data_IF_558250880503
#
_entry.id   IF_558250880503
#
_cell.length_a   1.000
_cell.length_b   1.000
_cell.length_c   1.000
_cell.angle_alpha   90.00
_cell.angle_beta   90.00
_cell.angle_gamma   90.00
#
_symmetry.space_group_name_H-M   'P 1'
#
loop_
_entity.id
_entity.type
_entity.pdbx_description
1 polymer ?
#
# COMPACT_ATOMS: atom_id res chain seq x y z
N UNK A 1 0.52 5.68 -28.31
CA UNK A 1 0.03 5.98 -26.98
C UNK A 1 -0.69 4.68 -26.81
N UNK A 2 -0.66 4.34 -25.80
CA UNK A 2 -1.38 3.06 -24.90
C UNK A 2 -2.79 3.34 -24.43
N UNK A 3 -3.72 2.99 -25.13
CA UNK A 3 -4.85 2.99 -24.45
C UNK A 3 -5.80 2.39 -23.71
N UNK A 4 -5.21 1.03 -23.13
CA UNK A 4 -5.96 0.62 -22.15
C UNK A 4 -4.87 0.05 -21.16
N UNK A 5 -5.61 -0.33 -19.89
CA UNK A 5 -4.73 -0.69 -18.76
C UNK A 5 -5.07 -2.28 -18.37
N UNK A 6 -4.09 -2.74 -17.92
CA UNK A 6 -4.17 -4.15 -17.63
C UNK A 6 -3.31 -4.21 -16.48
N UNK A 7 -4.24 -4.75 -15.10
CA UNK A 7 -3.91 -4.82 -13.88
C UNK A 7 -3.97 -5.74 -13.47
N UNK A 8 -3.04 -6.62 -12.48
CA UNK A 8 -2.93 -7.75 -11.53
C UNK A 8 -3.06 -7.47 -10.52
N UNK A 9 -3.67 -8.57 -9.69
CA UNK A 9 -4.07 -8.62 -8.02
C UNK A 9 -4.81 -9.53 -7.39
N UNK A 10 -4.62 -9.77 -6.11
CA UNK A 10 -5.55 -10.34 -5.36
C UNK A 10 -6.92 -9.37 -5.83
N UNK A 11 -8.40 -10.57 -5.35
CA UNK A 11 -10.05 -10.11 -5.42
C UNK A 11 -10.06 -8.67 -4.54
N UNK A 12 -9.44 -9.02 -3.39
CA UNK A 12 -9.85 -8.48 -2.45
C UNK A 12 -8.71 -6.92 -2.33
N UNK A 13 -8.26 -6.51 -3.31
CA UNK A 13 -6.90 -5.79 -3.11
C UNK A 13 -7.62 -4.39 -2.99
N UNK A 14 -6.92 -3.44 -2.39
CA UNK A 14 -7.12 -2.12 -1.99
C UNK A 14 -6.76 -1.53 -3.45
N UNK A 15 -5.81 -1.44 -3.77
CA UNK A 15 -5.01 -0.83 -5.20
C UNK A 15 -5.73 -0.90 -6.33
N UNK A 16 -6.53 -2.35 -6.67
CA UNK A 16 -7.26 -2.48 -7.83
C UNK A 16 -8.71 -1.69 -7.47
N UNK A 17 -9.25 -1.47 -6.22
CA UNK A 17 -10.55 -0.89 -5.78
C UNK A 17 -10.16 0.77 -6.47
N UNK A 18 -9.18 1.15 -5.97
CA UNK A 18 -8.73 2.65 -6.22
C UNK A 18 -8.30 2.80 -7.78
N UNK A 19 -7.75 1.45 -8.55
CA UNK A 19 -6.97 2.14 -9.75
C UNK A 19 -8.37 2.02 -10.35
N UNK A 20 -9.38 1.30 -10.33
CA UNK A 20 -11.02 1.21 -10.89
C UNK A 20 -11.67 2.24 -11.08
N UNK A 21 -11.77 2.98 -9.94
CA UNK A 21 -12.66 4.56 -9.73
C UNK A 21 -11.70 5.55 -10.93
N UNK A 22 -10.30 5.56 -10.63
CA UNK A 22 -9.39 6.48 -11.40
C UNK A 22 -9.85 6.05 -13.16
N UNK A 23 -9.83 4.56 -13.18
CA UNK A 23 -9.74 4.28 -14.88
C UNK A 23 -11.10 4.85 -15.07
N UNK A 24 -11.71 4.46 -14.16
CA UNK A 24 -13.49 4.95 -14.60
C UNK A 24 -13.42 6.67 -14.78
N UNK A 25 -13.18 7.42 -14.07
CA UNK A 25 -13.03 9.01 -14.13
C UNK A 25 -12.41 9.08 -15.24
N UNK A 26 -11.16 8.63 -15.78
CA UNK A 26 -10.91 9.34 -17.14
C UNK A 26 -11.31 8.11 -18.21
N UNK A 27 -12.40 7.08 -18.12
CA UNK A 27 -12.66 6.88 -19.42
C UNK A 27 -11.53 5.93 -19.99
N UNK A 28 -10.71 5.37 -19.00
CA UNK A 28 -9.66 4.41 -20.04
C UNK A 28 -10.27 3.08 -19.69
N UNK A 29 -10.00 2.53 -21.14
CA UNK A 29 -10.40 0.61 -20.71
C UNK A 29 -9.43 0.43 -19.76
N UNK A 30 -10.31 -0.95 -19.08
CA UNK A 30 -9.27 -1.79 -18.25
C UNK A 30 -9.49 -2.98 -18.41
N UNK A 31 -8.37 -4.19 -17.83
CA UNK A 31 -8.80 -5.05 -17.20
C UNK A 31 -8.17 -6.00 -15.94
N UNK A 32 -8.50 -6.39 -15.03
CA UNK A 32 -8.20 -6.63 -14.05
C UNK A 32 -7.82 -8.40 -14.37
N UNK A 33 -6.56 -8.93 -14.10
CA UNK A 33 -6.12 -10.24 -13.85
C UNK A 33 -6.18 -10.34 -12.55
N UNK A 34 -7.34 -11.25 -12.35
CA UNK A 34 -7.42 -12.03 -10.40
C UNK A 34 -6.90 -13.23 -9.99
N UNK A 35 -6.15 -13.52 -9.38
CA UNK A 35 -5.52 -14.69 -9.06
C UNK A 35 -6.41 -15.37 -8.57
N UNK A 36 -7.02 -16.68 -9.44
CA UNK A 36 -7.87 -17.89 -8.36
C UNK A 36 -7.90 -18.12 -6.93
N UNK A 37 -8.71 -18.29 -6.50
CA UNK A 37 -8.90 -18.95 -5.06
C UNK A 37 -10.12 -19.64 -4.72
N UNK A 38 -10.08 -21.14 -5.05
CA UNK A 38 -11.24 -21.48 -4.67
C UNK A 38 -12.29 -21.07 -3.41
N UNK A 39 -11.56 -19.77 -2.56
CA UNK A 39 -12.64 -19.89 -1.46
C UNK A 39 -12.95 -18.38 -1.24
N UNK A 40 -12.82 -17.72 -2.52
CA UNK A 40 -13.07 -16.29 -3.14
C UNK A 40 -14.70 -16.08 -3.14
N UNK A 41 -14.94 -15.15 -1.84
CA UNK A 41 -16.35 -14.80 -1.23
C UNK A 41 -16.46 -13.42 -1.97
N UNK A 42 -17.87 -13.06 -2.16
CA UNK A 42 -18.79 -11.72 -2.82
C UNK A 42 -18.72 -10.52 -1.78
N UNK A 43 -17.26 -10.60 -1.21
CA UNK A 43 -17.73 -9.33 0.13
C UNK A 43 -16.45 -8.67 0.04
N UNK A 44 -16.07 -7.40 0.60
CA UNK A 44 -15.30 -6.62 0.63
C UNK A 44 -14.91 -6.09 -0.47
N UNK A 45 -13.69 -5.45 -0.49
CA UNK A 45 -13.14 -4.86 -2.42
C UNK A 45 -14.00 -5.88 -3.25
N UNK A 46 -13.43 -7.17 -3.58
CA UNK A 46 -14.10 -7.66 -4.43
C UNK A 46 -15.60 -7.53 -4.69
N UNK A 47 -16.45 -7.31 -4.00
CA UNK A 47 -17.67 -6.98 -3.98
C UNK A 47 -17.90 -5.19 -4.50
N UNK A 48 -17.29 -4.50 -4.27
CA UNK A 48 -16.91 -3.34 -4.76
C UNK A 48 -16.11 -3.36 -6.40
N UNK A 49 -15.12 -4.49 -6.61
CA UNK A 49 -14.88 -4.34 -7.75
C UNK A 49 -16.01 -4.62 -8.86
N UNK A 50 -16.50 -5.74 -8.59
CA UNK A 50 -17.58 -5.85 -9.04
C UNK A 50 -18.97 -4.99 -9.62
N UNK A 51 -18.85 -4.09 -8.55
CA UNK A 51 -19.89 -2.22 -8.46
C UNK A 51 -18.91 -1.50 -9.67
N UNK A 52 -17.27 -1.26 -9.88
CA UNK A 52 -17.06 -0.30 -10.22
C UNK A 52 -16.73 -1.10 -11.89
N UNK A 53 -16.23 -2.50 -12.09
CA UNK A 53 -16.04 -3.33 -13.32
C UNK A 53 -17.47 -3.91 -14.12
N UNK A 54 -17.27 -4.10 -15.47
CA UNK A 54 -17.77 -4.71 -16.43
C UNK A 54 -17.63 -6.18 -15.95
N UNK A 55 -18.14 -7.54 -16.24
CA UNK A 55 -17.48 -8.75 -16.14
C UNK A 55 -16.97 -8.80 -17.15
N UNK A 56 -16.72 -8.64 -18.72
CA UNK A 56 -15.45 -8.67 -18.95
C UNK A 56 -14.07 -7.92 -18.85
N UNK A 57 -14.50 -7.40 -17.93
CA UNK A 57 -12.92 -6.41 -17.46
C UNK A 57 -12.28 -7.10 -16.27
N UNK A 58 -13.14 -7.95 -15.59
CA UNK A 58 -12.39 -9.08 -14.41
C UNK A 58 -12.36 -10.49 -15.27
N UNK A 59 -10.85 -10.94 -15.29
CA UNK A 59 -10.61 -12.18 -15.60
C UNK A 59 -9.68 -12.89 -14.59
N UNK A 60 -10.17 -14.27 -14.32
CA UNK A 60 -9.61 -14.70 -13.14
C UNK A 60 -8.20 -15.66 -14.21
N UNK A 61 -7.07 -16.16 -13.37
CA UNK A 61 -6.06 -16.53 -14.23
C UNK A 61 -5.48 -17.00 -12.98
N UNK A 62 -5.06 -18.38 -13.75
CA UNK A 62 -4.56 -19.24 -12.55
C UNK A 62 -2.88 -18.89 -11.99
N UNK A 63 -2.11 -19.87 -11.10
CA UNK A 63 -1.51 -19.09 -10.21
C UNK A 63 0.12 -19.03 -11.28
N UNK A 64 -0.20 -20.15 -12.05
CA UNK A 64 1.36 -19.75 -13.42
C UNK A 64 1.18 -18.59 -14.16
N UNK A 65 -0.01 -18.28 -14.54
CA UNK A 65 -0.17 -16.75 -15.15
C UNK A 65 0.09 -15.56 -14.20
N UNK A 66 -0.48 -16.12 -13.45
CA UNK A 66 -0.19 -14.60 -12.36
C UNK A 66 1.27 -14.16 -12.11
N UNK A 67 2.49 -15.33 -12.01
CA UNK A 67 3.18 -15.20 -12.08
C UNK A 67 4.45 -14.34 -13.19
N UNK A 68 3.67 -14.98 -14.42
CA UNK A 68 4.11 -14.19 -16.07
C UNK A 68 2.96 -13.19 -16.43
N UNK A 69 2.19 -12.60 -14.80
CA UNK A 69 1.01 -11.98 -15.17
C UNK A 69 1.72 -10.73 -16.89
N UNK A 70 2.37 -9.95 -16.17
CA UNK A 70 2.83 -8.92 -17.48
C UNK A 70 3.53 -10.04 -18.95
N UNK A 71 3.74 -11.03 -19.36
CA UNK A 71 3.50 -11.01 -20.41
C UNK A 71 2.51 -11.94 -20.95
N UNK A 72 1.82 -12.54 -20.09
CA UNK A 72 0.29 -13.03 -19.86
C UNK A 72 -0.66 -11.45 -21.05
N UNK A 73 -0.56 -10.56 -20.10
CA UNK A 73 -1.01 -8.89 -20.45
C UNK A 73 -0.56 -8.28 -21.58
N UNK A 74 0.65 -8.32 -22.34
CA UNK A 74 0.90 -7.98 -23.26
C UNK A 74 0.33 -9.21 -24.48
N UNK A 75 0.03 -10.29 -24.18
CA UNK A 75 -0.84 -11.52 -25.15
C UNK A 75 -1.67 -11.10 -25.30
N UNK A 76 -2.54 -10.54 -24.51
CA UNK A 76 -3.61 -10.31 -24.16
C UNK A 76 -3.86 -8.72 -25.09
N UNK A 77 -3.08 -7.77 -25.01
CA UNK A 77 -3.59 -6.54 -25.89
C UNK A 77 -1.69 -6.28 -25.47
N UNK A 78 -1.31 -6.39 -26.67
CA UNK A 78 -0.07 -5.60 -27.22
C UNK A 78 0.14 -3.83 -26.51
N UNK A 79 -0.89 -3.13 -27.21
CA UNK A 79 -0.91 -1.84 -26.43
C UNK A 79 -1.60 -1.47 -25.28
N UNK A 80 -1.35 -2.35 -24.36
CA UNK A 80 -1.80 -2.49 -22.73
C UNK A 80 -0.61 -1.65 -22.14
N UNK A 81 -1.57 -1.02 -21.12
CA UNK A 81 -0.30 -0.13 -20.22
C UNK A 81 -0.20 -1.61 -18.87
N UNK A 82 1.03 -2.53 -18.66
CA UNK A 82 0.41 -3.07 -17.58
C UNK A 82 0.68 -2.27 -16.58
N UNK A 83 0.09 -2.39 -15.05
CA UNK A 83 0.24 -2.35 -13.96
C UNK A 83 0.47 -3.66 -12.70
N UNK A 84 1.29 -3.71 -12.10
CA UNK A 84 2.02 -5.21 -11.52
C UNK A 84 0.69 -4.99 -10.40
N UNK A 85 1.06 -6.20 -9.59
CA UNK A 85 0.34 -5.87 -7.94
C UNK A 85 1.14 -4.63 -7.48
N UNK A 86 0.01 -4.58 -6.59
CA UNK A 86 -0.03 -3.03 -5.49
C UNK A 86 0.90 -1.91 -6.54
N UNK A 87 0.66 -2.15 -8.12
CA UNK A 87 1.34 -0.79 -8.77
C UNK A 87 2.72 -0.63 -8.18
N UNK A 88 3.42 -1.50 -8.00
CA UNK A 88 4.79 -1.65 -7.42
C UNK A 88 5.97 -1.83 -8.92
N UNK A 89 5.85 -0.70 -9.49
CA UNK A 89 6.47 -0.16 -10.70
C UNK A 89 7.03 1.48 -10.89
N UNK A 90 7.98 1.75 -11.25
CA UNK A 90 8.86 2.46 -11.59
C UNK A 90 7.92 4.23 -11.62
N UNK A 91 6.97 3.96 -13.00
CA UNK A 91 6.11 4.91 -12.77
C UNK A 91 5.10 5.19 -11.57
N UNK A 92 5.27 4.86 -10.53
CA UNK A 92 4.30 5.26 -9.62
C UNK A 92 5.03 5.82 -8.83
N UNK A 93 6.21 6.01 -8.91
CA UNK A 93 7.28 6.53 -7.82
C UNK A 93 7.30 8.36 -7.39
N UNK A 94 6.93 8.52 -8.81
CA UNK A 94 6.52 10.14 -8.55
C UNK A 94 4.83 10.17 -7.98
N UNK A 95 4.46 9.76 -8.33
CA UNK A 95 2.97 9.80 -7.27
C UNK A 95 2.99 9.41 -6.11
N UNK A 96 3.73 8.30 -5.62
CA UNK A 96 4.10 8.20 -4.39
C UNK A 96 4.70 9.43 -3.42
N UNK A 97 5.34 10.00 -4.22
CA UNK A 97 6.61 10.78 -3.52
C UNK A 97 6.02 11.99 -3.18
N UNK A 98 4.74 12.37 -3.73
CA UNK A 98 3.63 12.99 -3.50
C UNK A 98 3.39 13.69 -1.92
N UNK A 99 3.24 11.66 -1.19
CA UNK A 99 3.10 12.02 0.10
C UNK A 99 3.96 12.86 1.12
N UNK A 100 5.31 12.57 0.60
CA UNK A 100 6.32 13.60 1.46
C UNK A 100 5.84 15.17 1.48
N UNK A 101 5.66 15.21 0.14
CA UNK A 101 5.27 16.92 -0.22
C UNK A 101 3.85 17.29 0.76
N UNK A 102 2.93 16.43 0.61
CA UNK A 102 2.05 16.40 1.58
C UNK A 102 2.25 16.70 3.05
N UNK A 103 2.84 15.97 3.25
CA UNK A 103 3.54 15.50 5.06
C UNK A 103 3.69 17.20 5.40
N UNK A 104 4.82 17.52 4.82
CA UNK A 104 5.90 19.07 4.72
C UNK A 104 5.03 19.70 4.69
N UNK A 105 3.83 19.87 3.81
CA UNK A 105 2.82 21.24 3.83
C UNK A 105 2.07 20.71 5.09
N UNK A 106 1.25 19.77 5.33
CA UNK A 106 0.20 19.61 7.08
C UNK A 106 1.73 19.70 8.15
N UNK A 107 3.17 19.41 7.94
CA UNK A 107 3.76 20.48 9.08
C UNK A 107 3.88 21.54 9.27
N UNK A 108 4.01 22.48 8.03
CA UNK A 108 3.76 24.01 8.03
C UNK A 108 2.50 24.46 8.55
N UNK A 109 1.00 23.57 8.02
CA UNK A 109 -0.01 24.54 8.09
C UNK A 109 -0.72 24.03 9.28
N UNK A 110 -0.12 22.90 10.13
CA UNK A 110 -0.21 23.02 11.33
C UNK A 110 0.63 23.01 12.80
N UNK A 111 2.12 23.77 11.66
CA UNK A 111 3.07 24.12 13.06
C UNK A 111 3.29 23.22 13.58
N UNK A 112 3.27 22.32 12.73
CA UNK A 112 4.22 20.84 13.79
C UNK A 112 5.42 20.47 13.31
N UNK A 113 6.26 19.87 13.40
CA UNK A 113 7.30 19.24 13.25
C UNK A 113 7.79 17.64 13.57
N UNK A 114 6.87 16.89 13.30
CA UNK A 114 7.09 15.36 13.19
C UNK A 114 8.33 14.82 13.24
N UNK A 115 8.58 14.42 14.35
CA UNK A 115 10.89 14.35 13.71
C UNK A 115 10.61 12.06 13.66
N UNK A 116 9.79 11.61 13.71
CA UNK A 116 9.69 10.57 13.74
C UNK A 116 8.33 10.15 12.64
N UNK A 117 8.41 9.23 11.90
CA UNK A 117 7.18 8.93 10.85
C UNK A 117 7.43 6.95 10.81
N UNK A 118 6.09 6.76 11.01
CA UNK A 118 5.29 5.61 10.97
C UNK A 118 5.04 5.15 9.57
N UNK A 119 5.17 4.05 8.98
CA UNK A 119 4.34 3.83 7.80
C UNK A 119 4.53 2.25 7.73
N UNK A 120 3.14 1.62 6.92
CA UNK A 120 3.65 0.04 6.58
C UNK A 120 4.34 0.12 5.47
N UNK A 121 4.46 -1.10 5.12
CA UNK A 121 4.72 -2.12 3.68
C UNK A 121 4.39 -3.34 3.79
N UNK A 122 3.32 -3.28 2.33
CA UNK A 122 3.25 -4.51 1.90
C UNK A 122 4.14 -4.36 0.35
N UNK A 123 4.08 -3.98 -0.14
CA UNK A 123 5.16 -4.11 -1.50
C UNK A 123 6.94 -3.40 -1.60
N UNK A 124 6.61 -2.12 -0.49
CA UNK A 124 7.50 -1.37 -0.22
C UNK A 124 7.99 -0.25 -0.50
N UNK A 125 7.29 -0.33 -1.75
CA UNK A 125 7.03 0.84 -2.66
C UNK A 125 7.36 2.03 -2.01
N UNK A 126 6.02 2.46 -1.59
CA UNK A 126 5.89 3.94 -0.56
C UNK A 126 6.51 4.15 0.31
N UNK A 127 7.03 3.08 0.88
CA UNK A 127 8.21 3.31 2.26
C UNK A 127 9.47 3.79 2.27
N UNK A 128 9.78 3.12 0.75
CA UNK A 128 11.32 3.37 -0.06
C UNK A 128 11.51 4.38 -0.94
N UNK A 129 9.96 5.48 -1.43
CA UNK A 129 10.05 6.69 -1.50
C UNK A 129 10.13 7.55 -0.61
N UNK A 130 9.66 7.19 0.54
CA UNK A 130 9.78 8.03 1.87
C UNK A 130 10.96 8.14 2.06
N UNK A 131 11.70 7.05 2.31
CA UNK A 131 13.01 6.90 2.71
C UNK A 131 13.62 7.39 1.79
N UNK A 132 13.69 7.25 0.73
CA UNK A 132 14.52 7.98 -0.19
C UNK A 132 14.69 9.63 -0.37
N UNK A 133 13.72 9.97 -0.30
CA UNK A 133 13.02 11.80 -0.27
C UNK A 133 13.69 12.06 1.20
N UNK A 134 13.35 11.27 2.16
CA UNK A 134 13.91 11.78 3.26
C UNK A 134 15.19 12.33 3.22
N UNK A 135 15.75 11.33 3.09
CA UNK A 135 17.34 11.34 2.72
C UNK A 135 17.85 12.67 1.39
N UNK A 136 16.96 12.46 0.32
CA UNK A 136 17.66 13.33 -0.63
C UNK A 136 17.67 14.90 -0.22
N UNK A 137 16.10 15.53 0.17
CA UNK A 137 15.47 16.35 0.53
C UNK A 137 16.28 16.76 2.42
N UNK A 138 17.14 15.89 2.97
CA UNK A 138 18.00 15.94 4.13
C UNK A 138 16.90 16.56 5.32
N UNK A 139 15.68 16.02 5.25
CA UNK A 139 14.39 16.25 6.29
C UNK A 139 14.94 15.64 7.51
N UNK A 140 16.60 15.01 8.10
CA UNK A 140 16.35 14.34 9.34
C UNK A 140 15.14 13.15 9.72
N UNK A 141 14.30 12.91 9.58
CA UNK A 141 13.36 12.43 10.28
C UNK A 141 13.59 11.13 10.10
N UNK A 142 13.56 10.33 11.98
CA UNK A 142 13.25 8.99 11.73
C UNK A 142 12.35 8.20 11.16
N UNK A 143 12.42 7.44 10.28
CA UNK A 143 11.31 6.60 9.51
C UNK A 143 11.46 4.80 10.38
N UNK A 144 10.31 5.00 10.70
CA UNK A 144 9.77 3.48 10.84
C UNK A 144 9.18 2.31 10.05
N UNK A 145 9.41 1.48 9.62
CA UNK A 145 8.51 1.02 8.80
C UNK A 145 8.10 -0.55 8.84
N UNK A 146 6.64 -0.60 9.23
CA UNK A 146 6.31 -1.82 9.81
C UNK A 146 6.30 -2.62 8.59
N UNK A 147 6.29 -4.20 8.29
CA UNK A 147 6.49 -5.01 7.25
C UNK A 147 5.53 -5.43 7.51
N UNK A 148 4.03 -5.44 6.75
CA UNK A 148 2.53 -6.33 7.08
C UNK A 148 3.21 -7.37 5.92
N UNK A 149 3.37 -7.43 4.81
CA UNK A 149 4.05 -8.27 4.13
C UNK A 149 5.61 -8.12 3.52
N UNK A 150 6.40 -8.83 2.77
CA UNK A 150 7.90 -8.97 2.47
C UNK A 150 8.51 -9.51 3.72
N UNK A 151 9.78 -8.89 3.34
CA UNK A 151 11.19 -9.37 4.27
C UNK A 151 11.83 -8.04 4.12
N UNK A 152 13.00 -7.75 4.27
CA UNK A 152 14.24 -6.78 4.66
C UNK A 152 14.87 -7.07 3.23
N UNK A 153 14.73 -8.07 2.89
CA UNK A 153 15.56 -8.18 1.32
C UNK A 153 14.53 -7.63 0.67
N UNK A 154 13.24 -7.87 0.59
CA UNK A 154 12.33 -7.44 -0.54
C UNK A 154 12.02 -5.78 -0.47
N UNK A 155 12.30 -5.37 0.76
CA UNK A 155 12.03 -3.67 0.48
C UNK A 155 13.61 -3.53 0.37
N UNK A 156 14.78 -4.08 0.51
CA UNK A 156 15.84 -3.48 0.33
C UNK A 156 16.15 -3.30 -1.35
N UNK A 157 15.45 -4.32 -2.12
CA UNK A 157 15.15 -4.46 -3.53
C UNK A 157 14.37 -3.02 -3.74
N UNK A 158 13.40 -2.62 -3.19
CA UNK A 158 11.99 -1.65 -3.99
C UNK A 158 13.09 -0.47 -3.78
N UNK A 159 13.58 -0.42 -2.53
CA UNK A 159 14.56 0.63 -1.88
C UNK A 159 15.76 1.09 -3.22
N UNK A 160 16.61 0.07 -3.61
CA UNK A 160 17.43 0.27 -4.70
C UNK A 160 17.20 0.43 -6.14
N UNK A 161 15.75 0.27 -6.71
CA UNK A 161 14.90 0.70 -8.00
C UNK A 161 14.46 1.92 -7.70
N UNK A 162 14.05 2.64 -6.48
CA UNK A 162 13.37 3.48 -6.14
C UNK A 162 14.92 4.13 -6.40
N UNK A 163 15.96 4.13 -5.86
CA UNK A 163 17.12 4.93 -6.11
C UNK A 163 17.83 5.42 -7.21
N UNK A 164 17.62 3.72 -8.72
CA UNK A 164 17.85 3.63 -9.51
C UNK A 164 17.02 4.90 -10.48
N UNK A 165 15.55 4.60 -9.93
CA UNK A 165 14.51 5.65 -11.24
C UNK A 165 15.23 7.70 -10.76
N UNK A 166 15.45 7.85 -9.99
CA UNK A 166 15.83 8.96 -9.33
C UNK A 166 17.37 9.14 -9.97
N UNK A 167 17.98 8.60 -9.96
CA UNK A 167 19.39 8.53 -10.18
C UNK A 167 19.36 8.32 -12.09
N UNK A 168 18.11 7.78 -12.75
CA UNK A 168 18.02 7.96 -14.07
C UNK A 168 17.04 9.57 -14.56
N UNK A 169 16.47 9.79 -13.76
CA UNK A 169 16.22 11.50 -13.63
C UNK A 169 16.68 12.20 -12.83
N UNK A 170 18.04 12.37 -12.67
CA UNK A 170 19.33 13.40 -12.60
C UNK A 170 18.93 14.07 -10.93
N UNK A 171 18.09 12.78 -10.40
CA UNK A 171 18.45 13.26 -9.24
C UNK A 171 19.68 12.62 -8.02
N UNK A 172 20.10 12.87 -7.46
CA UNK A 172 21.72 11.63 -6.88
C UNK A 172 21.41 12.72 -5.15
N UNK A 173 21.69 11.52 -4.61
CA UNK A 173 22.07 10.97 -3.14
C UNK A 173 23.41 12.18 -2.89
N UNK A 174 23.52 13.08 -2.14
CA UNK A 174 24.95 13.13 -1.34
C UNK A 174 25.56 12.66 -0.64
N UNK A 175 24.87 12.15 0.05
CA UNK A 175 25.26 10.89 1.22
C UNK A 175 24.58 9.81 1.00
N UNK A 176 24.95 8.34 0.63
CA UNK A 176 24.00 7.44 0.73
C UNK A 176 23.31 6.62 2.04
N UNK A 177 23.25 7.72 3.17
CA UNK A 177 22.92 7.26 4.55
C UNK A 177 21.15 7.72 4.77
N UNK A 178 20.53 6.11 4.48
CA UNK A 178 19.15 6.42 4.98
C UNK A 178 19.12 6.22 5.96
N UNK A 179 17.86 7.08 6.95
CA UNK A 179 17.71 6.88 8.66
C UNK A 179 16.51 6.07 8.21
N UNK A 180 16.06 4.85 8.52
CA UNK A 180 15.06 4.01 8.59
C UNK A 180 15.14 2.54 9.31
N UNK A 181 13.96 2.73 10.30
CA UNK A 181 14.59 1.26 10.73
C UNK A 181 12.69 0.54 10.11
N UNK A 182 13.13 -1.32 10.15
CA UNK A 182 12.34 -2.04 10.11
C UNK A 182 12.21 -2.81 11.22
N UNK A 183 10.42 -3.22 11.18
CA UNK A 183 9.77 -3.73 12.59
C UNK A 183 8.89 -4.72 11.75
N UNK A 184 8.36 -5.66 12.93
CA UNK A 184 7.96 -6.85 12.31
C UNK A 184 6.35 -6.19 13.08
N UNK A 185 5.06 -6.64 12.53
CA UNK A 185 3.88 -6.65 13.31
C UNK A 185 4.38 -7.37 14.94
N UNK A 186 3.96 -6.54 15.49
CA UNK A 186 3.67 -7.23 17.08
C UNK A 186 2.84 -8.31 16.97
N UNK A 187 1.46 -7.82 16.99
CA UNK A 187 0.59 -8.75 16.64
C UNK A 187 -0.23 -9.17 14.79
N UNK A 188 -0.91 -10.63 14.64
CA UNK A 188 -1.17 -10.84 13.71
C UNK A 188 -0.21 -11.10 12.91
N UNK A 189 0.96 -11.76 13.20
CA UNK A 189 2.76 -11.77 12.29
C UNK A 189 2.61 -12.24 10.95
N UNK A 190 1.72 -13.04 10.26
CA UNK A 190 1.22 -13.78 9.21
C UNK A 190 0.27 -12.46 8.77
N UNK A 191 0.57 -12.48 7.31
CA UNK A 191 -0.18 -11.72 6.10
C UNK A 191 -1.65 -12.24 5.96
N UNK A 192 -2.75 -11.34 6.42
CA UNK A 192 -4.11 -11.57 6.70
C UNK A 192 -4.31 -12.08 7.73
N UNK A 193 -3.34 -12.37 8.46
CA UNK A 193 -3.95 -12.91 10.18
C UNK A 193 -4.53 -11.88 11.18
N UNK A 194 -5.95 -12.26 11.52
CA UNK A 194 -6.47 -11.39 12.16
C UNK A 194 -6.92 -11.90 14.10
N UNK A 195 -6.22 -12.12 14.70
CA UNK A 195 -6.44 -12.55 16.14
C UNK A 195 -7.55 -11.55 16.72
N UNK A 196 -8.80 -12.20 17.73
CA UNK A 196 -9.19 -11.46 18.32
C UNK A 196 -9.22 -9.84 18.75
N UNK A 197 -7.84 -10.14 19.06
CA UNK A 197 -7.46 -8.56 20.42
C UNK A 197 -6.84 -7.29 18.81
N UNK A 198 -7.11 -7.57 17.83
CA UNK A 198 -7.21 -6.87 16.51
C UNK A 198 -8.42 -6.36 16.51
N UNK A 199 -9.04 -7.18 16.53
CA UNK A 199 -10.96 -6.87 16.35
C UNK A 199 -11.59 -6.29 17.44
N UNK A 200 -10.84 -6.28 18.29
CA UNK A 200 -11.09 -5.19 19.43
C UNK A 200 -10.12 -4.01 19.71
N UNK A 201 -8.81 -3.86 19.15
CA UNK A 201 -8.00 -2.87 19.00
C UNK A 201 -9.10 -2.14 17.78
N UNK A 202 -9.37 -2.36 16.73
CA UNK A 202 -10.22 -1.65 15.60
C UNK A 202 -11.27 -0.94 16.48
N UNK A 203 -12.03 -2.25 16.74
CA UNK A 203 -13.61 -1.48 17.72
C UNK A 203 -13.20 -0.46 18.48
N UNK A 204 -12.07 -0.83 19.26
CA UNK A 204 -11.91 1.19 20.38
C UNK A 204 -11.39 2.18 19.41
N UNK A 205 -10.76 1.44 18.68
CA UNK A 205 -9.93 2.84 18.08
C UNK A 205 -10.95 3.33 17.47
N UNK A 206 -11.54 2.92 16.44
CA UNK A 206 -12.82 3.55 16.15
C UNK A 206 -13.51 4.44 17.21
N UNK A 207 -13.95 3.77 18.03
CA UNK A 207 -14.75 4.67 19.16
C UNK A 207 -14.11 5.41 19.99
N UNK A 208 -13.09 5.39 19.65
CA UNK A 208 -12.08 6.99 20.79
C UNK A 208 -11.85 7.28 19.63
N UNK A 209 -11.16 7.48 18.76
CA UNK A 209 -10.77 8.63 17.47
C UNK A 209 -11.52 8.73 16.29
N UNK A 210 -12.79 8.04 16.25
CA UNK A 210 -13.38 8.20 15.33
C UNK A 210 -12.71 7.98 13.70
N UNK A 211 -12.02 6.74 13.62
CA UNK A 211 -10.88 6.47 12.35
C UNK A 211 -11.23 4.73 12.33
N UNK A 212 -11.20 4.82 11.22
CA UNK A 212 -11.54 3.05 10.65
C UNK A 212 -10.44 1.96 10.31
N UNK A 213 -9.77 2.02 11.13
CA UNK A 213 -8.61 0.78 10.79
C UNK A 213 -8.74 -0.90 9.80
N UNK A 214 -8.31 -0.92 9.03
CA UNK A 214 -8.68 -2.26 8.01
C UNK A 214 -7.21 -3.28 8.84
N UNK A 215 -7.86 -4.73 8.63
CA UNK A 215 -7.55 -5.49 9.90
C UNK A 215 -6.04 -6.16 8.90
N UNK A 216 -5.83 -5.81 8.06
CA UNK A 216 -4.42 -6.23 7.27
C UNK A 216 -3.61 -5.44 7.31
N UNK A 217 -3.69 -3.96 7.24
CA UNK A 217 -2.60 -2.98 7.63
C UNK A 217 -2.27 -1.83 8.31
N UNK A 218 -3.58 -1.25 8.16
CA UNK A 218 -3.71 0.03 9.13
C UNK A 218 -3.64 -0.20 10.88
N UNK A 219 -4.63 -1.66 10.86
CA UNK A 219 -4.56 -1.71 12.49
C UNK A 219 -3.39 -2.33 12.93
N UNK A 220 -2.82 -3.42 12.02
CA UNK A 220 -1.43 -3.84 12.92
C UNK A 220 -0.21 -2.56 12.86
N UNK A 221 -0.50 -1.90 12.20
CA UNK A 221 0.18 -0.91 11.91
C UNK A 221 0.23 0.29 12.82
N UNK A 222 -0.76 0.48 13.27
CA UNK A 222 -1.07 1.36 14.45
C UNK A 222 -0.67 0.54 16.03
N UNK A 223 -1.51 -0.80 15.70
CA UNK A 223 -0.94 -1.06 17.13
C UNK A 223 0.36 -1.45 17.55
N UNK A 224 1.50 -1.46 16.24
CA UNK A 224 2.55 -2.18 16.52
C UNK A 224 3.58 -0.70 16.76
N UNK A 225 3.05 0.01 16.26
CA UNK A 225 3.41 1.89 16.47
C UNK A 225 2.82 2.27 18.15
N UNK A 226 1.97 1.75 18.47
CA UNK A 226 1.85 2.40 20.16
C UNK A 226 2.27 1.08 20.71
N UNK A 227 2.50 -0.12 20.48
CA UNK A 227 3.19 -0.97 21.29
C UNK A 227 4.58 -0.41 21.50
N UNK A 228 5.34 0.16 20.27
CA UNK A 228 6.76 0.20 20.38
C UNK A 228 7.29 1.35 20.62
N UNK A 229 6.46 2.51 20.09
CA UNK A 229 6.96 3.82 20.44
C UNK A 229 6.15 4.87 21.52
N UNK A 230 5.12 3.75 21.56
CA UNK A 230 4.15 4.83 22.69
C UNK A 230 4.58 5.54 23.61
N UNK A 231 5.71 6.13 24.19
CA UNK A 231 6.11 6.67 25.10
C UNK A 231 6.55 8.02 23.87
N UNK A 232 6.78 8.25 22.82
CA UNK A 232 7.34 9.38 21.82
C UNK A 232 5.78 9.90 21.24
N UNK A 233 5.02 9.80 21.46
CA UNK A 233 3.71 10.30 20.82
C UNK A 233 3.80 11.79 20.50
N UNK A 234 4.28 12.88 21.01
CA UNK A 234 4.07 14.32 20.71
C UNK A 234 4.92 14.43 19.17
N UNK A 235 5.89 13.81 19.24
CA UNK A 235 6.38 14.19 17.71
C UNK A 235 6.76 13.04 16.95
N UNK A 236 5.58 12.18 16.55
CA UNK A 236 5.33 11.15 15.88
C UNK A 236 4.01 11.29 15.10
N UNK A 237 4.13 11.17 13.74
CA UNK A 237 3.48 10.45 12.44
C UNK A 237 3.02 9.45 12.18
N UNK A 238 1.71 8.63 12.42
CA UNK A 238 1.78 7.28 11.94
C UNK A 238 0.90 7.67 10.67
N UNK A 239 1.24 6.98 9.34
CA UNK A 239 0.89 6.99 8.62
C UNK A 239 -0.17 6.07 7.73
N UNK A 240 -1.94 6.60 7.96
CA UNK A 240 -2.70 5.83 7.53
C UNK A 240 -3.08 5.73 5.66
N UNK A 241 -2.58 4.58 5.64
CA UNK A 241 -2.43 4.40 4.33
C UNK A 241 -3.90 3.92 3.05
N UNK A 242 -5.47 4.29 4.00
CA UNK A 242 -6.36 3.73 3.77
C UNK A 242 -6.55 2.12 4.02
N UNK A 243 -7.62 2.00 2.97
CA UNK A 243 -8.27 0.43 3.46
C UNK A 243 -9.08 0.00 3.89
N UNK A 244 -9.71 1.40 5.05
CA UNK A 244 -10.90 0.78 5.33
C UNK A 244 -12.33 0.37 4.88
N UNK A 245 -12.20 0.32 3.55
CA UNK A 245 -13.47 -0.30 2.59
C UNK A 245 -12.92 -1.74 2.54
N UNK A 246 -11.75 -2.28 3.21
CA UNK A 246 -11.83 -3.86 3.74
C UNK A 246 -12.70 -4.17 4.77
N UNK A 247 -12.89 -3.69 5.27
CA UNK A 247 -13.71 -3.90 6.91
C UNK A 247 -14.98 -4.48 6.26
N UNK A 248 -15.70 -4.66 5.37
CA UNK A 248 -16.78 -4.80 4.71
C UNK A 248 -16.67 -6.78 4.48
N UNK A 249 -15.72 -6.91 4.22
CA UNK A 249 -14.81 -8.49 4.05
C UNK A 249 -15.11 -9.06 5.40
N UNK A 250 -14.99 -8.67 6.75
CA UNK A 250 -14.69 -8.99 8.10
C UNK A 250 -15.58 -8.85 8.93
N UNK A 251 -16.80 -8.40 8.34
CA UNK A 251 -17.92 -8.17 9.58
C UNK A 251 -18.59 -9.11 10.18
N UNK A 252 -18.59 -10.85 9.73
CA UNK A 252 -18.67 -11.76 10.70
C UNK A 252 -17.75 -11.62 11.48
N UNK A 253 -16.94 -11.03 11.12
CA UNK A 253 -15.48 -11.39 12.84
C UNK A 253 -15.48 -10.38 14.10
N UNK A 254 -16.07 -9.30 13.59
CA UNK A 254 -16.95 -8.05 14.83
C UNK A 254 -18.44 -8.78 15.13
N UNK A 255 -19.11 -9.32 14.46
CA UNK A 255 -20.54 -9.75 15.15
C UNK A 255 -21.05 -11.32 15.07
N UNK A 256 -20.10 -11.55 16.37
CA UNK A 256 -20.48 -13.11 16.35
C UNK A 256 -21.80 -13.24 17.61
#
# INVERSE_FOLDING_TARGET
KKSNCIAVGGPYSNNLVGLAQILNEYQIKKKFLLIENNRIKMIGNYFLLKLLCKEEELMFINKESYLDAENFACNLDKNTFFIPEGAACVESIAGISTLVFDILKNEKDYQKNWSHWILDAGTGWTAAAVVWLNAYLQLEKKISIIMIAGDANSFQNSLFKVNEYFNLNGFYLSNHVYNFDLHFPTIGKSFGSMPQKIIQYIENFAKNNGILLDPIYSAKTFYTAEHLFGNEKENTLIIHSGGANALHGFVSNFFK
#
